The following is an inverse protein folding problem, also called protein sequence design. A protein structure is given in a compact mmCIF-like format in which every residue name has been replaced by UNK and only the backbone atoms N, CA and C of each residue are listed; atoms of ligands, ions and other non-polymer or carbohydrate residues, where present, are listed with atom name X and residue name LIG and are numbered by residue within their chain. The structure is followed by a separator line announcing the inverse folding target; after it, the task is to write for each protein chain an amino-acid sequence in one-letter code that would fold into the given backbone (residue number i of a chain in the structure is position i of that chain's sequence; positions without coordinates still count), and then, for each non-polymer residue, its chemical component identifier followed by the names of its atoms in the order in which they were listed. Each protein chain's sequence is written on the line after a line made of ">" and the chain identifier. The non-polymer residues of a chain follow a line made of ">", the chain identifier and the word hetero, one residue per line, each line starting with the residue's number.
data_IF_651657942306
#
_entry.id   IF_651657942306
#
_cell.length_a   1.000
_cell.length_b   1.000
_cell.length_c   1.000
_cell.angle_alpha   90.00
_cell.angle_beta   90.00
_cell.angle_gamma   90.00
#
_symmetry.space_group_name_H-M   'P 1'
#
loop_
_entity.id
_entity.type
_entity.pdbx_description
1 polymer ?
#
# COMPACT_ATOMS: atom_id res chain seq x y z
N UNK A 1 9.57 -11.30 20.10
CA UNK A 1 8.49 -11.88 19.15
C UNK A 1 8.04 -10.43 18.25
N UNK A 2 8.94 -10.69 17.18
CA UNK A 2 8.55 -9.51 15.98
C UNK A 2 7.93 -9.96 15.13
N UNK A 3 5.86 -9.97 15.01
CA UNK A 3 5.49 -9.90 14.11
C UNK A 3 5.49 -8.99 12.72
N UNK A 4 6.47 -9.02 11.86
CA UNK A 4 6.82 -8.27 11.00
C UNK A 4 6.98 -9.48 9.87
N UNK A 5 5.99 -9.11 9.36
CA UNK A 5 5.40 -9.99 8.09
C UNK A 5 6.86 -9.68 7.24
N UNK A 6 7.44 -10.80 6.53
CA UNK A 6 8.24 -10.35 6.01
C UNK A 6 8.04 -10.03 3.84
N UNK A 7 7.71 -8.97 4.47
CA UNK A 7 7.23 -8.49 2.89
C UNK A 7 8.36 -8.68 1.71
N UNK A 8 9.06 -9.46 1.37
CA UNK A 8 10.30 -9.57 0.17
C UNK A 8 9.95 -8.89 -0.50
N UNK A 9 9.88 -7.94 -0.74
CA UNK A 9 9.66 -7.01 -1.98
C UNK A 9 10.96 -7.62 -3.11
N UNK A 10 9.90 -8.32 -3.89
CA UNK A 10 10.27 -8.89 -4.90
C UNK A 10 10.65 -7.98 -5.95
N UNK A 11 9.65 -7.11 -5.86
CA UNK A 11 9.84 -5.59 -6.87
C UNK A 11 10.17 -4.33 -6.10
N UNK A 12 10.85 -4.30 -4.92
CA UNK A 12 11.43 -3.46 -4.76
C UNK A 12 11.96 -2.16 -5.67
N UNK A 13 11.50 -0.83 -6.14
CA UNK A 13 11.63 -0.10 -7.27
C UNK A 13 11.26 -0.53 -8.72
N UNK A 14 10.49 -1.85 -8.91
CA UNK A 14 10.43 -2.28 -10.04
C UNK A 14 8.78 -1.55 -10.57
N UNK A 15 8.50 -0.79 -11.58
CA UNK A 15 7.26 0.06 -12.31
C UNK A 15 6.52 -1.12 -11.90
N UNK A 16 5.12 -0.70 -10.90
CA UNK A 16 4.62 -1.97 -11.04
C UNK A 16 3.35 -0.80 -12.43
N UNK A 17 2.48 -1.61 -12.87
CA UNK A 17 2.05 -1.11 -13.98
C UNK A 17 0.50 -0.41 -13.44
N UNK A 18 0.45 1.30 -13.26
CA UNK A 18 -0.48 1.85 -12.70
C UNK A 18 -0.35 3.17 -11.98
N UNK A 19 -1.72 4.08 -12.44
CA UNK A 19 -1.18 5.63 -11.84
C UNK A 19 -0.99 5.39 -10.31
N UNK A 20 0.62 5.67 -9.68
CA UNK A 20 0.58 5.98 -8.69
C UNK A 20 0.33 7.25 -7.87
N UNK A 21 -0.02 7.59 -6.66
CA UNK A 21 -0.67 8.74 -6.61
C UNK A 21 0.57 9.23 -6.08
N UNK A 22 1.14 10.28 -6.40
CA UNK A 22 2.29 11.22 -5.37
C UNK A 22 2.23 12.05 -4.54
N UNK A 23 3.28 11.66 -3.47
CA UNK A 23 2.57 12.07 -1.88
C UNK A 23 2.93 13.67 -1.76
N UNK A 24 1.58 14.48 -1.31
CA UNK A 24 1.39 15.94 -1.27
C UNK A 24 2.50 16.89 -0.71
N UNK A 25 3.73 16.19 0.07
CA UNK A 25 4.43 16.86 0.88
C UNK A 25 5.70 15.85 0.11
N UNK A 26 6.47 14.71 -0.38
CA UNK A 26 8.09 14.81 -0.16
C UNK A 26 7.84 14.08 -1.78
N UNK A 27 6.38 14.22 -2.64
CA UNK A 27 6.71 14.39 -4.30
C UNK A 27 6.93 12.74 -4.63
N UNK A 28 7.13 12.04 -3.76
CA UNK A 28 7.37 10.78 -4.08
C UNK A 28 5.95 9.76 -4.44
N UNK A 29 6.80 8.74 -4.90
CA UNK A 29 4.82 7.54 -5.39
C UNK A 29 4.92 6.74 -4.37
N UNK A 30 3.30 7.34 -3.74
CA UNK A 30 2.56 6.46 -2.71
C UNK A 30 2.79 4.86 -3.35
N UNK A 31 2.44 4.04 -2.44
CA UNK A 31 2.19 2.88 -2.43
C UNK A 31 0.47 2.93 -2.23
N UNK A 32 -0.10 1.70 -2.95
CA UNK A 32 -1.98 1.30 -2.58
C UNK A 32 -1.58 0.73 -0.99
N UNK A 33 -2.58 0.97 -0.40
CA UNK A 33 -3.19 0.47 0.70
C UNK A 33 -4.47 -0.45 0.72
N UNK A 34 -4.08 -2.01 1.31
CA UNK A 34 -5.51 -2.66 0.85
C UNK A 34 -5.58 -3.38 2.12
N UNK A 35 -7.01 -3.52 2.52
CA UNK A 35 -7.33 -4.05 3.90
C UNK A 35 -7.73 -5.48 3.29
N UNK A 36 -7.90 -6.33 3.47
CA UNK A 36 -8.04 -7.89 3.76
C UNK A 36 -9.52 -8.72 4.22
N UNK A 37 -10.25 -8.37 3.74
CA UNK A 37 -11.61 -8.66 4.44
C UNK A 37 -11.98 -10.65 4.15
N UNK A 38 -12.17 -10.90 5.23
CA UNK A 38 -12.09 -12.13 5.52
C UNK A 38 -13.63 -12.71 5.63
N UNK A 39 -14.90 -12.99 5.12
CA UNK A 39 -15.45 -13.84 5.73
C UNK A 39 -16.45 -14.77 4.94
N UNK A 40 -16.96 -15.87 6.04
CA UNK A 40 -17.09 -17.13 5.57
C UNK A 40 -16.19 -18.02 4.26
N UNK A 41 -15.06 -17.88 4.96
CA UNK A 41 -13.97 -18.58 3.77
C UNK A 41 -13.79 -17.63 2.75
N UNK A 42 -14.07 -16.58 2.16
CA UNK A 42 -13.82 -15.49 1.09
C UNK A 42 -13.33 -14.97 1.77
N UNK A 43 -12.14 -14.72 0.80
CA UNK A 43 -11.22 -13.13 0.93
C UNK A 43 -11.21 -12.49 0.03
N UNK A 44 -11.41 -11.16 0.26
CA UNK A 44 -11.54 -9.99 -0.51
C UNK A 44 -10.26 -8.94 -0.33
N UNK A 45 -9.72 -8.35 -1.32
CA UNK A 45 -8.85 -7.31 -0.89
C UNK A 45 -9.48 -6.10 -1.21
N UNK A 46 -9.69 -5.08 -0.55
CA UNK A 46 -10.59 -4.03 -0.68
C UNK A 46 -9.34 -2.65 -0.74
N UNK A 47 -8.98 -2.13 -1.89
CA UNK A 47 -8.21 -0.52 -1.40
C UNK A 47 -8.98 0.38 -0.91
N UNK A 48 -8.61 0.86 0.20
CA UNK A 48 -8.90 1.84 0.87
C UNK A 48 -8.22 3.31 0.53
N UNK A 49 -6.71 3.73 -0.02
CA UNK A 49 -5.74 4.63 -0.29
C UNK A 49 -4.85 4.25 -0.08
N UNK A 50 -3.76 5.33 0.30
CA UNK A 50 -2.03 5.40 -0.47
C UNK A 50 -1.08 5.96 0.83
N UNK A 51 0.23 5.15 0.98
CA UNK A 51 0.87 5.25 1.83
C UNK A 51 2.15 5.96 1.28
N UNK A 52 2.42 6.93 1.69
CA UNK A 52 4.09 7.24 1.11
C UNK A 52 4.90 6.62 1.86
N UNK A 53 5.95 6.07 1.70
CA UNK A 53 6.93 5.18 2.86
C UNK A 53 8.16 5.67 3.30
N UNK A 54 7.87 7.05 2.54
CA UNK A 54 9.31 8.60 2.73
C UNK A 54 8.97 9.09 4.39
N UNK A 55 7.46 9.50 3.84
CA UNK A 55 7.35 10.71 5.02
C UNK A 55 6.05 10.02 6.19
N UNK A 56 5.49 9.11 5.51
CA UNK A 56 4.49 8.35 6.56
C UNK A 56 3.36 8.73 6.31
N UNK A 57 3.26 9.61 5.17
CA UNK A 57 1.78 10.45 5.28
C UNK A 57 0.86 9.60 4.48
N UNK A 58 -0.33 9.52 4.95
CA UNK A 58 -1.77 8.37 4.47
C UNK A 58 -2.85 9.12 4.08
N UNK A 59 -2.91 8.72 2.65
CA UNK A 59 -4.14 9.64 1.91
C UNK A 59 -5.25 8.40 1.83
N UNK A 60 -6.27 8.29 2.30
CA UNK A 60 -7.35 7.25 2.30
C UNK A 60 -8.15 8.02 1.19
N UNK A 61 -9.33 7.21 0.61
CA UNK A 61 -9.78 7.22 -1.00
C UNK A 61 -11.02 7.32 -0.15
N UNK A 62 -11.79 8.35 -0.32
CA UNK A 62 -13.50 8.80 -0.25
C UNK A 62 -14.27 7.39 -0.45
#
# INVERSE_FOLDING_TARGET
>A
MNNVIPFKLRNLNQKTRGKHEKCPTCCNLMKRIYIKSQYAKKATMKAIGWVCLQCLNVKLDD
#
